data_IF_276854205901
#
_entry.id   IF_276854205901
#
_cell.length_a   1.000
_cell.length_b   1.000
_cell.length_c   1.000
_cell.angle_alpha   90.00
_cell.angle_beta   90.00
_cell.angle_gamma   90.00
#
_symmetry.space_group_name_H-M   'P 1'
#
loop_
_entity.id
_entity.type
_entity.pdbx_description
1 polymer ?
#
# COMPACT_ATOMS: atom_id res chain seq x y z
N UNK A 1 3.28 -2.45 9.40
CA UNK A 1 2.10 -2.46 8.74
C UNK A 1 0.83 -3.36 9.63
N UNK A 2 1.12 -4.51 10.13
CA UNK A 2 0.61 -5.25 10.85
C UNK A 2 0.02 -4.58 11.90
N UNK A 3 0.34 -4.25 13.05
CA UNK A 3 -0.48 -3.59 13.73
C UNK A 3 -0.85 -1.81 13.71
N UNK A 4 -0.34 -1.21 12.90
CA UNK A 4 -0.80 -0.12 12.00
C UNK A 4 -2.28 0.08 11.73
N UNK A 5 -2.26 -0.94 10.95
CA UNK A 5 -3.99 -0.93 10.07
C UNK A 5 -4.82 -1.36 10.75
N UNK A 6 -5.00 -2.36 11.78
CA UNK A 6 -5.78 -2.91 12.88
C UNK A 6 -6.19 -1.81 13.78
N UNK A 7 -4.89 -0.91 14.46
CA UNK A 7 -4.99 0.29 15.16
C UNK A 7 -6.36 1.24 14.75
N UNK A 8 -6.18 1.52 13.45
CA UNK A 8 -6.88 2.58 12.26
C UNK A 8 -8.41 1.71 12.24
N UNK A 9 -8.42 0.92 13.11
CA UNK A 9 -10.06 0.23 12.35
C UNK A 9 -9.93 -0.35 10.57
N UNK A 10 -9.27 -0.56 10.23
CA UNK A 10 -8.95 -1.24 9.19
C UNK A 10 -9.01 -2.23 8.61
N UNK A 11 -9.52 -3.12 8.04
CA UNK A 11 -8.80 -4.39 7.84
C UNK A 11 -7.60 -4.63 6.81
N UNK A 12 -7.17 -5.65 7.36
CA UNK A 12 -5.37 -5.79 6.65
C UNK A 12 -5.76 -7.34 6.19
N UNK A 13 -6.10 -6.95 4.40
CA UNK A 13 -5.38 -8.43 3.83
C UNK A 13 -4.27 -9.01 3.09
N UNK A 14 -4.10 -10.20 3.88
CA UNK A 14 -2.80 -10.37 2.99
C UNK A 14 -2.55 -11.12 1.54
N UNK A 15 -1.70 -10.73 0.60
CA UNK A 15 -2.43 -11.59 -0.45
C UNK A 15 -1.41 -12.35 -0.82
N UNK A 16 -0.98 -13.75 -1.06
CA UNK A 16 0.33 -14.29 -1.62
C UNK A 16 0.82 -14.28 -2.62
N UNK A 17 1.97 -14.05 -2.81
CA UNK A 17 2.44 -13.49 -3.95
C UNK A 17 2.96 -14.75 -5.25
N UNK A 18 3.23 -15.87 -4.57
CA UNK A 18 2.91 -17.28 -5.01
C UNK A 18 1.85 -18.05 -5.63
N UNK A 19 1.04 -16.72 -5.63
CA UNK A 19 -0.42 -17.15 -6.21
C UNK A 19 -0.35 -17.34 -7.66
N UNK A 20 -0.90 -17.99 -8.58
CA UNK A 20 -1.15 -17.69 -9.98
C UNK A 20 -2.00 -16.54 -10.16
N UNK A 21 -1.58 -15.56 -11.63
CA UNK A 21 -1.79 -14.32 -11.20
C UNK A 21 -3.56 -14.48 -11.31
N UNK A 22 -4.83 -15.30 -11.51
CA UNK A 22 -5.67 -14.99 -11.68
C UNK A 22 -6.65 -15.05 -10.72
N UNK A 23 -6.03 -16.15 -9.05
CA UNK A 23 -6.08 -16.06 -8.38
C UNK A 23 -5.97 -14.65 -7.36
N UNK A 24 -4.99 -13.83 -7.91
CA UNK A 24 -4.50 -12.68 -7.20
C UNK A 24 -5.60 -11.48 -7.65
N UNK A 25 -5.83 -11.83 -9.05
CA UNK A 25 -6.72 -11.00 -9.50
C UNK A 25 -8.03 -11.23 -8.91
N UNK A 26 -8.72 -12.31 -8.46
CA UNK A 26 -9.60 -12.72 -8.10
C UNK A 26 -10.25 -11.62 -6.59
N UNK A 27 -8.73 -12.10 -5.92
CA UNK A 27 -9.16 -11.68 -4.37
C UNK A 27 -8.33 -10.12 -4.95
N UNK A 28 -8.35 -9.72 -5.32
CA UNK A 28 -8.32 -7.97 -5.59
C UNK A 28 -9.56 -7.40 -5.74
N UNK A 29 -10.25 -7.72 -6.84
CA UNK A 29 -11.44 -7.64 -6.69
C UNK A 29 -12.76 -7.50 -5.97
N UNK A 30 -12.54 -8.94 -5.20
CA UNK A 30 -13.28 -8.93 -4.41
C UNK A 30 -12.92 -8.33 -2.75
N UNK A 31 -11.93 -8.29 -2.39
CA UNK A 31 -11.11 -7.57 -1.09
C UNK A 31 -11.67 -5.88 -0.90
N UNK A 32 -12.16 -5.06 -2.57
CA UNK A 32 -12.16 -4.04 -2.76
C UNK A 32 -11.22 -3.03 -1.55
N UNK A 33 -9.84 -3.35 -1.58
CA UNK A 33 -9.08 -2.29 -1.06
C UNK A 33 -8.74 -0.96 -1.24
N UNK A 34 -8.70 -0.59 -0.40
CA UNK A 34 -8.03 1.10 -0.74
C UNK A 34 -6.53 1.47 -1.28
N UNK A 35 -5.73 0.72 -0.40
CA UNK A 35 -4.49 0.60 -0.38
C UNK A 35 -3.54 -0.55 -0.83
N UNK A 36 -2.93 -0.91 -1.10
CA UNK A 36 -1.75 -2.20 -1.77
C UNK A 36 -0.62 -1.70 -1.29
N UNK A 37 0.12 -2.71 -0.02
CA UNK A 37 1.27 -2.27 0.28
C UNK A 37 2.18 -3.42 -0.76
N UNK A 38 3.20 -3.60 -1.18
CA UNK A 38 4.48 -4.30 -1.99
C UNK A 38 5.59 -4.04 -2.01
N UNK A 39 6.28 -5.44 -1.78
CA UNK A 39 7.60 -5.34 -1.97
C UNK A 39 7.95 -5.54 -3.38
N UNK A 40 9.00 -4.59 -3.42
CA UNK A 40 9.84 -4.56 -4.69
C UNK A 40 10.14 -5.70 -5.44
N UNK A 41 10.60 -6.76 -4.59
CA UNK A 41 10.57 -8.70 -4.81
C UNK A 41 9.48 -8.85 -5.89
N UNK A 42 8.31 -8.42 -5.39
CA UNK A 42 6.84 -9.21 -5.59
C UNK A 42 6.50 -8.03 -7.16
N UNK A 43 7.06 -7.04 -7.45
CA UNK A 43 6.58 -6.41 -8.29
C UNK A 43 6.36 -7.42 -9.95
N UNK A 44 7.37 -7.94 -10.34
CA UNK A 44 7.56 -8.81 -11.53
C UNK A 44 5.98 -9.90 -11.28
N UNK A 45 5.40 -10.75 -10.16
CA UNK A 45 4.46 -11.40 -9.93
C UNK A 45 3.48 -10.38 -10.28
N UNK A 46 3.41 -9.30 -9.42
CA UNK A 46 1.90 -8.31 -9.46
C UNK A 46 1.96 -7.52 -10.71
N UNK A 47 2.52 -6.99 -11.83
CA UNK A 47 2.28 -6.35 -13.12
C UNK A 47 1.61 -6.92 -13.88
N UNK A 48 1.23 -8.72 -13.92
CA UNK A 48 0.62 -9.23 -15.26
C UNK A 48 -1.11 -9.32 -13.86
N UNK A 49 -0.54 -9.17 -12.88
CA UNK A 49 -2.55 -9.38 -12.06
C UNK A 49 -3.38 -7.74 -12.15
N UNK A 50 -2.05 -6.84 -12.36
CA UNK A 50 -2.62 -5.75 -12.17
C UNK A 50 -3.22 -5.30 -13.61
N UNK A 51 -3.21 -5.44 -14.44
CA UNK A 51 -3.82 -6.06 -15.58
C UNK A 51 -6.11 -5.67 -15.45
N UNK A 52 -6.03 -5.78 -14.33
CA UNK A 52 -7.39 -5.44 -14.24
C UNK A 52 -8.29 -4.17 -13.93
N UNK A 53 -9.74 -3.47 -14.32
CA UNK A 53 -10.07 -2.50 -14.11
C UNK A 53 -9.91 -2.12 -12.19
N UNK A 54 -10.25 -3.25 -11.52
CA UNK A 54 -10.07 -3.06 -9.90
C UNK A 54 -8.82 -2.15 -9.31
N UNK A 55 -7.60 -2.57 -10.20
CA UNK A 55 -6.20 -2.36 -9.73
C UNK A 55 -5.78 -0.80 -9.62
N UNK A 56 -7.20 -0.04 -10.70
CA UNK A 56 -6.97 1.59 -10.58
C UNK A 56 -7.70 2.37 -9.70
N UNK A 57 -8.63 1.67 -9.01
CA UNK A 57 -8.94 2.12 -7.61
C UNK A 57 -8.11 2.18 -5.92
N UNK A 58 -7.38 1.57 -6.35
CA UNK A 58 -6.35 1.04 -5.43
C UNK A 58 -5.14 1.61 -5.16
N UNK A 59 -4.75 2.42 -4.14
CA UNK A 59 -3.39 2.95 -3.98
C UNK A 59 -2.39 2.25 -3.97
N UNK A 60 -1.16 1.92 -5.05
CA UNK A 60 0.04 0.99 -4.68
C UNK A 60 1.07 1.90 -4.13
N UNK A 61 1.62 1.01 -2.89
CA UNK A 61 2.40 1.75 -2.52
C UNK A 61 3.94 1.03 -2.48
N UNK A 62 4.68 1.08 -2.92
CA UNK A 62 5.97 0.04 -2.85
C UNK A 62 7.13 0.58 -1.03
N UNK A 63 7.26 -0.74 -1.03
CA UNK A 63 8.14 -0.55 0.31
C UNK A 63 9.43 -0.56 0.31
N UNK A 64 9.93 0.56 -0.12
CA UNK A 64 11.09 0.69 -1.12
C UNK A 64 11.64 2.48 -0.58
N UNK A 65 12.83 2.77 -0.74
CA UNK A 65 12.76 4.37 -0.39
C UNK A 65 12.74 4.76 -2.13
N UNK A 66 12.83 3.97 -3.22
CA UNK A 66 12.70 4.58 -4.30
C UNK A 66 11.92 3.67 -5.21
N UNK A 67 11.18 4.05 -6.16
CA UNK A 67 9.91 3.50 -7.01
C UNK A 67 11.08 3.56 -7.88
N UNK A 68 11.07 1.70 -8.50
CA UNK A 68 11.79 0.87 -8.98
C UNK A 68 10.76 1.21 -10.60
N UNK A 69 11.68 0.52 -11.56
CA UNK A 69 11.12 1.24 -12.86
C UNK A 69 10.18 -0.02 -13.32
N UNK A 70 8.70 0.08 -13.40
CA UNK A 70 7.53 -0.86 -13.41
C UNK A 70 6.30 -0.11 -14.63
N UNK A 71 5.58 -0.77 -14.98
CA UNK A 71 4.46 -0.53 -15.81
C UNK A 71 3.36 -0.38 -15.01
N UNK A 72 3.58 -0.13 -13.76
CA UNK A 72 2.39 -0.19 -12.67
C UNK A 72 2.82 1.42 -11.79
N UNK A 73 1.75 2.15 -11.88
CA UNK A 73 1.25 3.17 -11.28
C UNK A 73 1.84 3.20 -9.53
N UNK A 74 2.78 3.58 -9.24
CA UNK A 74 3.77 3.15 -7.74
C UNK A 74 3.95 4.49 -6.93
N UNK A 75 3.51 4.87 -5.68
CA UNK A 75 4.38 5.26 -4.54
C UNK A 75 5.22 4.96 -3.76
N UNK A 76 6.01 5.69 -3.69
CA UNK A 76 6.87 5.26 -2.62
C UNK A 76 6.27 5.00 -0.94
N UNK A 77 6.57 4.25 -0.45
CA UNK A 77 6.35 4.18 1.37
C UNK A 77 6.32 5.17 2.07
N UNK A 78 7.66 6.68 1.97
CA UNK A 78 8.04 7.46 2.56
C UNK A 78 7.03 8.22 1.57
N UNK A 79 6.71 8.82 0.65
CA UNK A 79 6.06 9.86 0.13
C UNK A 79 4.62 9.50 -0.02
N UNK A 80 3.99 8.30 0.84
CA UNK A 80 2.66 8.10 0.84
C UNK A 80 2.29 8.62 2.42
N UNK A 81 3.46 8.16 3.18
CA UNK A 81 3.08 8.58 4.48
C UNK A 81 3.06 10.26 4.69
N UNK A 82 4.13 10.63 3.97
CA UNK A 82 3.92 12.43 3.87
C UNK A 82 3.02 13.02 3.53
N UNK A 83 2.18 12.21 2.46
CA UNK A 83 0.87 12.72 2.44
C UNK A 83 -0.23 12.81 2.91
N UNK A 84 0.04 11.52 3.55
CA UNK A 84 -1.13 10.79 4.81
C UNK A 84 -0.75 11.43 6.31
N UNK A 85 -0.14 12.31 6.48
CA UNK A 85 0.93 13.08 7.76
C UNK A 85 0.72 14.28 8.10
N UNK A 86 -0.28 15.09 7.06
CA UNK A 86 -0.53 16.53 7.36
C UNK A 86 -2.01 16.95 7.54
N UNK A 87 -2.16 17.90 8.73
CA UNK A 87 -0.83 18.21 9.96
C UNK A 87 -0.74 17.96 11.22
N UNK A 88 -0.33 17.51 11.99
CA UNK A 88 -0.68 16.99 13.18
C UNK A 88 0.01 18.87 14.07
N UNK A 89 -0.58 19.24 14.65
CA UNK A 89 -0.76 20.78 15.13
C UNK A 89 0.16 20.50 15.98
N UNK A 90 1.01 21.52 16.37
CA UNK A 90 2.16 21.50 17.31
C UNK A 90 1.87 21.71 18.48
N UNK A 91 1.91 20.58 19.52
CA UNK A 91 1.91 19.89 21.09
C UNK A 91 3.13 20.77 21.62
N UNK A 92 2.56 22.58 21.59
CA UNK A 92 3.38 23.16 22.73
C UNK A 92 3.77 22.61 24.45
N UNK A 93 4.76 22.04 24.37
CA UNK A 93 5.36 21.01 25.22
C UNK A 93 5.90 22.08 26.44
N UNK A 94 5.01 23.72 26.84
CA UNK A 94 5.37 24.52 28.28
C UNK A 94 6.02 23.05 29.06
N UNK A 95 7.02 22.81 29.04
CA UNK A 95 7.91 22.58 30.71
C UNK A 95 7.79 23.67 31.36
N UNK A 96 6.75 23.50 32.43
CA UNK A 96 7.01 24.28 33.59
C UNK A 96 7.97 23.72 34.76
N UNK A 97 8.50 24.74 35.28
CA UNK A 97 9.74 24.88 36.19
C UNK A 97 9.63 23.85 37.43
#
# INVERSE_FOLDING_TARGET
MYFTTVSMGAQLHTINSLLPTEHIQYIIEDANDRALFVDPSFLDALEPAAQIPAFDSIDCVVMSETVPETGLDLVDYESFIDAVQRPRPEISQKRSP
#
